data_IF_373769196029
#
_entry.id   IF_373769196029
#
_cell.length_a   1.000
_cell.length_b   1.000
_cell.length_c   1.000
_cell.angle_alpha   90.00
_cell.angle_beta   90.00
_cell.angle_gamma   90.00
#
_symmetry.space_group_name_H-M   'P 1'
#
loop_
_entity.id
_entity.type
_entity.pdbx_description
1 polymer ?
#
# COMPACT_ATOMS: atom_id res chain seq x y z
N UNK A 1 -51.24 -38.88 -39.65
CA UNK A 1 -51.83 -37.50 -38.92
C UNK A 1 -50.62 -36.91 -38.35
N UNK A 2 -50.39 -35.51 -39.34
CA UNK A 2 -49.49 -34.72 -38.97
C UNK A 2 -49.45 -33.85 -37.67
N UNK A 3 -48.06 -33.99 -36.85
CA UNK A 3 -47.47 -33.15 -35.70
C UNK A 3 -46.49 -32.38 -36.77
N UNK A 4 -47.10 -31.44 -36.81
CA UNK A 4 -45.69 -29.51 -37.21
C UNK A 4 -45.81 -29.28 -35.71
N UNK A 5 -44.51 -29.67 -35.72
CA UNK A 5 -43.60 -28.33 -34.26
C UNK A 5 -42.66 -27.60 -35.91
N UNK A 6 -43.06 -26.50 -36.02
CA UNK A 6 -42.32 -25.30 -36.76
C UNK A 6 -41.45 -24.46 -35.21
N UNK A 7 -40.42 -24.61 -35.40
CA UNK A 7 -39.35 -23.47 -35.00
C UNK A 7 -39.10 -22.68 -35.92
N UNK A 8 -39.34 -21.73 -35.12
CA UNK A 8 -39.44 -20.14 -36.07
C UNK A 8 -38.39 -19.49 -35.14
N UNK A 9 -37.21 -18.59 -35.25
CA UNK A 9 -36.05 -17.84 -34.57
C UNK A 9 -37.06 -16.84 -34.36
N UNK A 10 -36.77 -16.00 -34.03
CA UNK A 10 -36.52 -14.54 -33.33
C UNK A 10 -35.46 -14.57 -32.49
N UNK A 11 -34.52 -13.77 -33.24
CA UNK A 11 -33.46 -13.06 -32.68
C UNK A 11 -33.72 -11.63 -33.07
N UNK A 12 -33.44 -10.62 -31.89
CA UNK A 12 -33.45 -9.74 -31.90
C UNK A 12 -33.37 -9.18 -30.36
N UNK A 13 -32.29 -9.25 -30.10
CA UNK A 13 -30.98 -7.77 -29.95
C UNK A 13 -30.64 -7.74 -28.32
N UNK A 14 -29.98 -8.22 -27.68
CA UNK A 14 -29.25 -7.34 -26.25
C UNK A 14 -28.18 -6.77 -26.81
N UNK A 15 -28.58 -5.64 -26.38
CA UNK A 15 -27.85 -4.41 -26.54
C UNK A 15 -26.47 -4.67 -25.66
N UNK A 16 -25.66 -5.42 -25.34
CA UNK A 16 -24.81 -5.26 -24.33
C UNK A 16 -23.95 -3.62 -24.27
N UNK A 17 -24.41 -2.68 -23.68
CA UNK A 17 -23.73 -1.40 -23.59
C UNK A 17 -22.75 -2.02 -22.17
N UNK A 18 -21.80 -2.21 -22.54
CA UNK A 18 -20.37 -2.06 -22.17
C UNK A 18 -19.88 -0.93 -21.71
N UNK A 19 -20.40 -0.47 -20.40
CA UNK A 19 -20.50 0.55 -19.62
C UNK A 19 -19.52 -0.01 -18.70
N UNK A 20 -18.16 0.45 -19.01
CA UNK A 20 -17.15 0.34 -18.62
C UNK A 20 -16.47 0.81 -17.46
N UNK A 21 -17.11 1.52 -16.51
CA UNK A 21 -17.46 2.49 -15.54
C UNK A 21 -16.06 1.56 -14.41
N UNK A 22 -15.11 2.25 -14.98
CA UNK A 22 -13.69 1.81 -13.92
C UNK A 22 -14.26 2.10 -12.67
N UNK A 23 -14.48 1.76 -11.47
CA UNK A 23 -14.84 1.93 -10.17
C UNK A 23 -13.69 2.52 -9.64
N UNK A 24 -13.68 3.81 -9.50
CA UNK A 24 -12.60 4.45 -8.74
C UNK A 24 -12.56 4.11 -7.38
N UNK A 25 -12.65 3.38 -6.78
CA UNK A 25 -12.13 2.68 -5.52
C UNK A 25 -11.36 4.33 -4.57
N UNK A 26 -12.54 4.69 -4.08
CA UNK A 26 -12.24 5.88 -3.16
C UNK A 26 -11.99 5.08 -1.70
N UNK A 27 -11.15 4.50 -1.61
CA UNK A 27 -10.93 3.49 -0.30
C UNK A 27 -9.43 4.26 0.40
N UNK A 28 -9.71 5.08 1.82
CA UNK A 28 -9.06 4.77 2.62
C UNK A 28 -9.23 5.80 3.68
N UNK A 29 -10.11 6.03 4.50
CA UNK A 29 -10.17 6.60 5.83
C UNK A 29 -10.21 5.14 6.84
N UNK A 30 -8.95 4.97 7.06
CA UNK A 30 -8.55 4.38 8.35
C UNK A 30 -8.35 5.21 9.40
N UNK A 31 -9.74 5.51 9.90
CA UNK A 31 -9.44 6.95 11.16
C UNK A 31 -9.07 6.22 12.32
N UNK A 32 -8.20 5.99 13.06
CA UNK A 32 -7.70 6.02 14.55
C UNK A 32 -7.36 7.24 15.21
N UNK A 33 -8.48 7.41 15.90
CA UNK A 33 -8.62 8.72 16.95
C UNK A 33 -7.67 10.11 16.23
N UNK A 34 -7.86 10.53 15.71
CA UNK A 34 -7.28 11.78 15.17
C UNK A 34 -6.41 11.43 13.91
N UNK A 35 -5.94 10.69 13.49
CA UNK A 35 -4.79 10.34 12.34
C UNK A 35 -5.36 10.15 11.27
N UNK A 36 -5.40 10.96 9.84
CA UNK A 36 -6.05 10.95 8.69
C UNK A 36 -5.03 11.26 7.47
N UNK A 37 -5.17 10.66 6.23
CA UNK A 37 -4.60 10.63 4.69
C UNK A 37 -5.73 11.74 3.97
N UNK A 38 -5.09 13.00 3.47
CA UNK A 38 -6.33 13.57 2.88
C UNK A 38 -6.05 13.70 2.04
N UNK A 39 -6.29 13.74 0.53
CA UNK A 39 -6.25 14.07 -0.64
C UNK A 39 -6.75 15.55 -0.86
N UNK A 40 -6.08 16.55 -1.65
CA UNK A 40 -6.01 18.09 -1.79
C UNK A 40 -6.43 18.45 -3.16
N UNK A 41 -5.77 17.73 -4.09
CA UNK A 41 -6.07 18.07 -5.54
C UNK A 41 -4.60 16.94 -5.97
N UNK A 42 -5.17 16.39 -7.28
CA UNK A 42 -4.18 15.64 -8.45
C UNK A 42 -3.75 14.77 -7.42
N UNK A 43 -1.83 14.84 -7.26
CA UNK A 43 -0.90 14.13 -6.48
C UNK A 43 -0.97 14.44 -4.91
N UNK A 44 -1.62 15.68 -4.51
CA UNK A 44 -1.04 16.24 -3.51
C UNK A 44 -2.31 15.53 -2.32
N UNK A 45 -1.31 15.21 -1.30
CA UNK A 45 -1.83 14.34 -0.13
C UNK A 45 -1.38 15.31 1.00
N UNK A 46 -1.98 15.17 2.48
CA UNK A 46 -1.87 15.60 3.43
C UNK A 46 -2.05 14.46 4.37
N UNK A 47 -1.15 14.11 5.09
CA UNK A 47 -1.12 13.09 6.82
C UNK A 47 -0.92 14.31 7.49
N UNK A 48 -2.06 13.90 8.00
CA UNK A 48 -2.91 14.54 9.28
C UNK A 48 -3.10 14.27 10.83
N UNK A 49 -2.65 14.79 11.41
CA UNK A 49 -3.27 14.30 13.34
C UNK A 49 -3.69 15.61 13.60
N UNK A 50 -4.98 15.47 14.19
CA UNK A 50 -5.79 16.30 14.62
C UNK A 50 -5.38 15.69 16.70
N UNK A 51 -5.55 16.58 17.38
CA UNK A 51 -5.57 16.36 18.79
C UNK A 51 -6.40 17.53 19.35
N UNK A 52 -7.00 17.19 20.69
CA UNK A 52 -7.63 17.88 20.87
C UNK A 52 -7.59 19.51 21.18
N UNK A 53 -6.40 20.34 20.80
CA UNK A 53 -6.32 21.33 20.88
C UNK A 53 -5.17 21.85 19.57
N UNK A 54 -4.12 20.89 18.41
CA UNK A 54 -3.87 20.90 17.53
C UNK A 54 -4.63 20.27 16.40
N UNK A 55 -4.19 20.92 15.22
CA UNK A 55 -3.76 20.28 13.83
C UNK A 55 -2.30 20.41 13.39
N UNK A 56 -1.58 19.75 12.86
CA UNK A 56 -0.85 19.31 12.34
C UNK A 56 -0.52 18.58 11.00
N UNK A 57 -0.17 18.92 10.04
CA UNK A 57 -0.40 18.12 8.81
C UNK A 57 1.58 17.75 8.45
N UNK A 58 1.98 17.14 7.75
CA UNK A 58 2.74 16.76 6.51
C UNK A 58 2.23 17.11 5.11
N UNK A 59 2.80 17.92 4.09
CA UNK A 59 2.56 17.58 2.61
C UNK A 59 3.55 16.92 2.20
N UNK A 60 2.88 15.73 1.27
CA UNK A 60 3.31 14.77 0.17
C UNK A 60 3.10 15.13 -1.18
N UNK A 61 3.75 15.95 -1.79
CA UNK A 61 3.89 16.57 -3.05
C UNK A 61 4.14 15.71 -4.33
N UNK A 62 3.86 14.20 -4.14
CA UNK A 62 3.71 13.67 -5.32
C UNK A 62 2.33 12.26 -4.82
N UNK A 63 2.17 11.35 -5.58
CA UNK A 63 1.31 10.41 -5.79
C UNK A 63 1.55 9.18 -4.37
N UNK A 64 0.63 9.03 -3.81
CA UNK A 64 0.31 8.14 -2.58
C UNK A 64 -0.36 7.06 -3.53
N UNK A 65 0.29 5.53 -2.91
CA UNK A 65 -0.28 4.60 -3.68
C UNK A 65 -1.21 3.56 -2.36
N UNK A 66 -0.36 4.00 -1.25
CA UNK A 66 -1.24 3.14 0.23
C UNK A 66 -0.79 3.81 0.81
N UNK A 67 -1.67 3.57 2.01
CA UNK A 67 -1.49 4.05 3.63
C UNK A 67 -1.84 3.26 4.43
N UNK A 68 -1.31 3.19 5.59
CA UNK A 68 -1.64 2.26 6.66
C UNK A 68 -1.45 2.92 8.40
N UNK A 69 -1.88 2.38 8.91
CA UNK A 69 -1.07 2.44 10.11
C UNK A 69 -0.94 1.51 11.39
N UNK A 70 0.26 1.72 12.20
CA UNK A 70 0.87 0.64 12.43
C UNK A 70 2.11 0.83 13.63
N UNK A 71 2.22 -0.03 14.29
CA UNK A 71 3.39 0.01 15.82
C UNK A 71 4.45 -0.77 15.08
N UNK A 72 5.35 0.79 14.02
CA UNK A 72 6.27 -0.11 13.07
C UNK A 72 7.47 -0.23 14.08
N UNK A 73 7.57 0.54 15.41
CA UNK A 73 9.03 0.37 16.46
C UNK A 73 8.59 -0.25 17.42
N UNK A 74 7.62 -1.00 17.71
CA UNK A 74 7.11 -1.95 18.89
C UNK A 74 7.21 -1.31 20.35
N UNK A 75 6.66 0.23 20.20
CA UNK A 75 6.60 1.10 21.22
C UNK A 75 5.27 1.36 21.76
N UNK A 76 4.20 0.46 21.17
CA UNK A 76 2.29 0.67 21.60
C UNK A 76 2.32 1.70 20.61
N UNK A 77 2.31 3.03 20.15
CA UNK A 77 1.70 3.44 19.52
C UNK A 77 1.78 3.33 17.98
N UNK A 78 0.84 4.23 17.20
CA UNK A 78 0.34 3.72 15.59
C UNK A 78 1.72 4.84 15.20
N UNK A 79 2.29 4.17 14.05
CA UNK A 79 3.08 4.76 13.47
C UNK A 79 1.81 4.82 11.79
N UNK A 80 2.37 5.79 10.81
CA UNK A 80 1.72 5.98 10.09
C UNK A 80 2.69 5.41 8.86
N UNK A 81 2.63 4.54 7.78
CA UNK A 81 3.47 3.87 6.52
C UNK A 81 2.52 4.60 5.48
N UNK A 82 3.50 5.34 4.43
CA UNK A 82 2.54 6.01 3.42
C UNK A 82 3.93 5.16 2.00
N UNK A 83 2.76 4.98 1.10
CA UNK A 83 3.52 4.48 0.21
C UNK A 83 3.38 5.68 -0.87
N UNK A 84 4.44 6.06 -1.34
CA UNK A 84 4.67 7.16 -2.31
C UNK A 84 5.23 6.98 -3.59
N UNK A 85 4.90 7.41 -4.60
CA UNK A 85 5.53 7.79 -5.95
C UNK A 85 6.97 8.55 -6.09
N UNK A 86 7.86 8.87 -5.89
CA UNK A 86 8.93 9.97 -6.19
C UNK A 86 9.86 9.31 -6.62
N UNK A 87 10.56 10.23 -7.33
CA UNK A 87 12.21 10.28 -7.31
C UNK A 87 13.24 10.78 -5.85
N UNK A 88 14.26 10.50 -6.05
CA UNK A 88 15.13 10.45 -4.26
C UNK A 88 16.40 11.58 -4.76
N UNK A 89 17.27 11.90 -3.91
CA UNK A 89 18.30 12.61 -4.15
C UNK A 89 19.51 11.20 -5.08
N UNK A 90 18.87 10.16 -4.20
CA UNK A 90 20.43 9.31 -4.73
C UNK A 90 19.34 7.90 -5.79
N UNK A 91 18.46 8.65 -6.54
CA UNK A 91 17.71 7.63 -7.71
C UNK A 91 16.86 8.75 -8.12
N UNK A 92 16.89 8.92 -9.51
CA UNK A 92 16.54 9.78 -10.30
C UNK A 92 15.15 8.96 -11.12
N UNK A 93 15.21 7.72 -10.89
CA UNK A 93 14.12 7.23 -11.34
C UNK A 93 13.11 7.27 -10.70
N UNK A 94 11.36 7.36 -10.73
CA UNK A 94 9.91 7.65 -10.13
C UNK A 94 9.63 6.44 -9.92
N UNK A 95 9.78 5.68 -8.46
CA UNK A 95 9.17 4.46 -7.90
C UNK A 95 8.84 4.65 -7.03
N UNK A 96 8.41 3.61 -6.63
CA UNK A 96 7.06 3.54 -5.23
C UNK A 96 8.48 3.24 -4.33
N UNK A 97 8.12 4.31 -3.19
CA UNK A 97 8.87 4.06 -2.11
C UNK A 97 8.14 3.91 -0.79
N UNK A 98 8.54 4.01 0.59
CA UNK A 98 8.15 3.69 1.57
C UNK A 98 8.42 4.63 2.78
N UNK A 99 7.65 5.60 2.89
CA UNK A 99 8.21 6.51 4.04
C UNK A 99 7.33 6.31 5.53
N UNK A 100 8.01 6.60 6.56
CA UNK A 100 7.04 6.29 7.98
C UNK A 100 7.50 7.25 8.54
N UNK A 101 6.45 7.98 8.70
CA UNK A 101 5.95 8.75 10.13
C UNK A 101 5.41 8.84 11.59
N UNK A 102 5.79 9.37 13.00
CA UNK A 102 5.12 9.14 14.11
C UNK A 102 4.57 10.29 14.44
N UNK A 103 3.45 9.93 14.92
CA UNK A 103 2.78 10.97 15.82
C UNK A 103 3.84 11.39 17.07
N UNK A 104 4.57 12.88 16.88
CA UNK A 104 5.26 13.13 18.40
C UNK A 104 4.66 14.15 18.99
N UNK A 105 4.04 13.73 20.06
CA UNK A 105 3.35 14.78 20.99
C UNK A 105 2.18 15.82 19.98
N UNK A 106 1.51 14.86 18.99
CA UNK A 106 0.23 15.65 18.14
C UNK A 106 1.13 16.26 16.97
N UNK A 107 2.08 16.19 16.89
CA UNK A 107 2.84 16.45 15.49
C UNK A 107 3.11 15.41 14.46
N UNK A 108 2.72 15.46 13.24
CA UNK A 108 3.49 14.26 12.28
C UNK A 108 4.76 14.69 11.99
N UNK A 109 5.59 13.59 12.35
CA UNK A 109 7.50 13.59 12.35
C UNK A 109 7.94 12.63 11.16
N UNK A 110 8.79 13.23 10.04
CA UNK A 110 9.38 11.73 9.50
C UNK A 110 10.04 10.93 10.75
N UNK A 111 9.64 9.77 10.49
CA UNK A 111 10.87 8.82 11.06
C UNK A 111 11.69 8.02 10.29
N UNK A 112 11.06 7.64 9.52
CA UNK A 112 11.86 7.32 8.10
C UNK A 112 11.34 7.61 6.32
N UNK A 113 12.74 7.97 5.51
CA UNK A 113 11.95 8.66 4.64
C UNK A 113 12.85 7.59 3.19
N UNK A 114 12.71 6.47 3.15
CA UNK A 114 13.34 5.37 2.53
C UNK A 114 13.52 5.72 0.85
N UNK A 115 14.96 6.05 0.21
CA UNK A 115 15.07 5.71 -0.90
C UNK A 115 14.90 4.47 -1.44
N UNK A 116 14.79 3.67 -0.82
CA UNK A 116 14.93 2.20 -1.42
C UNK A 116 14.69 1.23 -0.40
N UNK A 117 14.19 0.10 -0.18
CA UNK A 117 14.79 -1.11 1.15
C UNK A 117 16.01 -1.89 0.13
N UNK A 118 15.86 -3.44 -0.17
CA UNK A 118 16.77 -3.66 -0.95
C UNK A 118 16.63 -4.20 -2.33
N UNK A 119 15.54 -3.93 -2.80
CA UNK A 119 15.26 -4.19 -4.45
C UNK A 119 14.06 -2.77 -4.57
N UNK A 120 13.79 -2.96 -6.27
CA UNK A 120 12.42 -1.85 -6.31
C UNK A 120 11.48 -2.55 -5.96
N UNK A 121 10.57 -1.37 -4.79
CA UNK A 121 9.19 -1.90 -4.33
C UNK A 121 8.39 -2.12 -5.15
N UNK A 122 7.39 -2.63 -4.94
CA UNK A 122 6.21 -2.76 -5.69
C UNK A 122 4.70 -2.81 -4.40
N UNK A 123 5.10 -3.61 -3.40
CA UNK A 123 3.93 -3.15 -2.41
C UNK A 123 4.58 -3.69 -0.97
N UNK A 124 3.91 -3.19 0.00
CA UNK A 124 4.44 -3.67 1.31
C UNK A 124 2.73 -4.18 1.94
N UNK A 125 3.51 -4.73 3.87
CA UNK A 125 2.08 -4.24 4.32
C UNK A 125 3.31 -4.72 5.68
N UNK A 126 2.39 -4.12 6.72
CA UNK A 126 2.80 -4.24 8.22
C UNK A 126 2.14 -5.92 9.16
N UNK A 127 2.63 -6.69 9.58
CA UNK A 127 2.80 -7.79 9.78
C UNK A 127 3.07 -7.99 11.49
N UNK A 128 2.02 -8.53 12.36
CA UNK A 128 2.60 -8.89 13.58
C UNK A 128 3.16 -10.29 14.02
N UNK A 129 3.92 -10.55 14.87
CA UNK A 129 4.29 -11.47 15.28
C UNK A 129 4.53 -11.49 16.31
N UNK A 130 5.43 -12.57 17.01
CA UNK A 130 5.51 -12.96 19.13
C UNK A 130 6.73 -11.75 18.91
N UNK A 131 7.51 -11.23 18.04
CA UNK A 131 8.52 -10.35 18.61
C UNK A 131 8.59 -9.19 18.14
N UNK A 132 7.24 -8.82 17.66
CA UNK A 132 6.70 -7.16 17.23
C UNK A 132 6.30 -7.21 16.07
N UNK A 133 6.83 -6.44 15.35
CA UNK A 133 5.44 -5.83 14.32
C UNK A 133 6.75 -6.19 12.94
N UNK A 134 6.78 -6.60 11.76
CA UNK A 134 7.11 -6.48 10.75
C UNK A 134 6.74 -5.73 9.68
N UNK A 135 7.57 -4.91 8.80
CA UNK A 135 7.34 -4.73 7.21
C UNK A 135 8.02 -5.51 6.22
N UNK A 136 6.48 -6.35 5.63
CA UNK A 136 6.50 -7.38 4.41
C UNK A 136 6.60 -6.47 3.20
N UNK A 137 6.95 -6.63 2.46
CA UNK A 137 7.30 -5.79 1.19
C UNK A 137 7.38 -6.94 -0.28
N UNK A 138 6.55 -6.30 -1.09
CA UNK A 138 7.00 -7.03 -2.24
C UNK A 138 8.29 -6.33 -3.03
N UNK A 139 8.85 -6.99 -3.72
CA UNK A 139 9.94 -6.53 -4.34
C UNK A 139 10.41 -7.02 -5.99
N UNK A 140 11.20 -6.20 -7.01
CA UNK A 140 10.85 -6.47 -7.78
C UNK A 140 12.42 -7.22 -8.47
N UNK A 141 12.41 -8.43 -8.83
CA UNK A 141 14.06 -9.41 -9.04
C UNK A 141 13.73 -8.87 -10.66
N UNK A 142 15.58 -9.31 -10.81
CA UNK A 142 15.80 -8.69 -12.26
C UNK A 142 15.54 -9.56 -13.47
N UNK A 143 15.24 -10.99 -13.40
CA UNK A 143 14.10 -11.88 -13.97
C UNK A 143 13.15 -11.31 -14.28
N UNK A 144 12.31 -10.04 -14.05
CA UNK A 144 11.06 -9.91 -13.70
C UNK A 144 10.04 -10.36 -12.38
N UNK A 145 10.31 -11.14 -12.22
CA UNK A 145 9.62 -11.51 -11.20
C UNK A 145 9.58 -10.76 -9.84
N UNK A 146 9.19 -11.60 -8.67
CA UNK A 146 9.00 -11.04 -8.00
C UNK A 146 9.57 -11.44 -6.84
N UNK A 147 9.97 -10.88 -5.61
CA UNK A 147 10.49 -11.62 -4.11
C UNK A 147 9.64 -11.32 -2.67
N UNK A 148 9.36 -11.69 -1.87
CA UNK A 148 8.62 -11.24 -0.59
C UNK A 148 10.09 -11.33 0.42
N UNK A 149 9.86 -10.00 0.97
CA UNK A 149 11.10 -9.77 2.25
C UNK A 149 10.68 -9.43 3.64
N UNK A 150 11.23 -9.46 4.54
CA UNK A 150 10.68 -8.70 5.55
C UNK A 150 11.82 -7.66 6.06
N UNK A 151 11.51 -6.95 6.96
CA UNK A 151 12.24 -5.85 7.51
C UNK A 151 11.76 -5.91 9.21
N UNK A 152 12.35 -6.06 9.34
CA UNK A 152 12.45 -5.05 10.98
C UNK A 152 12.76 -3.90 11.26
N UNK A 153 11.96 -2.84 12.08
CA UNK A 153 12.60 -1.32 12.67
C UNK A 153 13.78 -1.52 13.80
N UNK A 154 15.04 -0.92 13.81
CA UNK A 154 16.03 -0.89 14.20
C UNK A 154 17.07 0.31 14.29
N UNK A 155 16.70 0.87 15.44
CA UNK A 155 17.84 2.03 15.94
C UNK A 155 17.25 3.33 15.12
N UNK A 156 17.51 3.50 13.77
CA UNK A 156 17.40 4.56 12.97
C UNK A 156 15.84 4.45 11.53
N UNK A 157 16.29 2.66 11.41
CA UNK A 157 15.95 2.14 10.28
C UNK A 157 15.21 0.55 9.96
N UNK A 158 15.07 0.49 8.59
CA UNK A 158 14.38 -1.22 8.18
C UNK A 158 16.06 -2.01 8.45
N UNK A 159 16.04 -2.53 9.12
CA UNK A 159 16.74 -4.03 9.38
C UNK A 159 16.07 -4.95 7.98
N UNK A 160 16.81 -5.61 7.05
CA UNK A 160 16.53 -6.81 6.46
C UNK A 160 16.76 -7.93 7.57
N UNK A 161 15.44 -8.44 7.49
CA UNK A 161 15.25 -10.16 8.26
C UNK A 161 15.47 -11.52 7.35
N UNK A 162 14.85 -11.18 6.17
CA UNK A 162 14.85 -12.43 5.68
C UNK A 162 14.08 -12.57 4.12
N UNK A 163 13.99 -13.29 3.60
CA UNK A 163 13.18 -13.61 2.70
C UNK A 163 12.15 -14.40 2.50
N UNK A 164 11.01 -14.15 2.28
CA UNK A 164 9.96 -15.59 2.49
C UNK A 164 9.83 -16.08 1.42
N UNK A 165 9.75 -16.07 0.27
CA UNK A 165 9.65 -16.43 -1.04
C UNK A 165 10.38 -15.56 -2.36
N UNK A 166 11.06 -15.90 -3.22
CA UNK A 166 11.85 -15.37 -4.32
C UNK A 166 11.20 -15.72 -5.45
N UNK A 167 11.88 -15.10 -6.69
CA UNK A 167 11.53 -15.82 -7.91
C UNK A 167 10.07 -16.34 -8.71
N UNK A 168 8.92 -15.58 -7.62
CA UNK A 168 7.65 -15.62 -7.89
C UNK A 168 6.73 -14.85 -8.37
N UNK A 169 5.55 -15.33 -8.91
CA UNK A 169 4.61 -14.73 -10.08
C UNK A 169 4.38 -13.27 -8.75
N UNK A 170 3.50 -12.18 -9.00
CA UNK A 170 2.56 -11.38 -8.37
C UNK A 170 1.59 -11.97 -7.77
N UNK A 171 0.73 -12.81 -8.51
CA UNK A 171 -0.03 -12.88 -7.64
C UNK A 171 -0.41 -14.11 -6.26
N UNK A 172 1.20 -14.92 -6.49
CA UNK A 172 1.11 -15.87 -5.42
C UNK A 172 1.90 -14.64 -4.50
N UNK A 173 2.59 -13.82 -4.59
CA UNK A 173 3.32 -12.57 -4.06
C UNK A 173 2.24 -11.70 -3.37
N UNK A 174 1.41 -11.51 -3.61
CA UNK A 174 -0.08 -10.62 -3.00
C UNK A 174 -0.54 -11.60 -1.84
N UNK A 175 -0.73 -12.69 -2.13
CA UNK A 175 -1.20 -13.84 -1.25
C UNK A 175 -0.15 -13.88 0.02
N UNK A 176 1.25 -14.21 0.19
CA UNK A 176 2.00 -13.64 0.72
C UNK A 176 2.31 -12.79 1.64
N UNK A 177 1.66 -11.55 1.03
CA UNK A 177 2.13 -10.71 1.94
C UNK A 177 0.65 -10.15 3.01
N UNK A 178 -0.45 -10.49 2.33
CA UNK A 178 -1.48 -10.53 3.03
C UNK A 178 -1.99 -11.95 4.52
N UNK A 179 -1.03 -13.27 4.11
CA UNK A 179 -1.20 -13.67 5.35
C UNK A 179 -0.46 -13.86 6.16
N UNK A 180 -0.89 -13.61 7.68
CA UNK A 180 -0.11 -13.19 8.80
C UNK A 180 0.40 -14.60 9.38
N UNK A 181 0.08 -15.51 8.87
CA UNK A 181 0.41 -17.07 9.32
C UNK A 181 1.42 -17.83 8.75
N UNK A 182 2.52 -17.25 8.18
CA UNK A 182 3.60 -17.75 7.41
C UNK A 182 4.54 -18.12 8.78
#
# INVERSE_FOLDING_TARGET
MKNIFRLLYFIIGISFMSNCSGEVRNKTEEQSNGISLIKKHDSLYHIQIKSDSLIDFWELKYPVYQYMLGDVDANGKKDILVGVIKTTRFDSIRRKRLFIFKNYKGYVRPLWLGSRLGKPLVDFNLVKNKDGSLIRSIEKEKSGKVLVAEYKWRRFGLEFKRYIRREIDSITAIRVLKNENI
#
